data_IF_879551381251
#
_entry.id   IF_879551381251
#
_cell.length_a   1.000
_cell.length_b   1.000
_cell.length_c   1.000
_cell.angle_alpha   90.00
_cell.angle_beta   90.00
_cell.angle_gamma   90.00
#
_symmetry.space_group_name_H-M   'P 1'
#
loop_
_entity.id
_entity.type
_entity.pdbx_description
1 polymer ?
#
# COMPACT_ATOMS: atom_id res chain seq x y z
N UNK A 1 -17.05 -30.23 20.20
CA UNK A 1 -17.12 -28.54 19.95
C UNK A 1 -16.07 -27.88 21.01
N UNK A 2 -15.57 -26.36 20.18
CA UNK A 2 -14.73 -26.01 20.19
C UNK A 2 -14.27 -25.10 21.87
N UNK A 3 -13.42 -25.69 22.85
CA UNK A 3 -14.03 -25.12 24.07
C UNK A 3 -14.07 -23.53 23.74
N UNK A 4 -14.83 -23.23 24.38
CA UNK A 4 -15.26 -21.19 24.72
C UNK A 4 -14.76 -20.70 25.86
N UNK A 5 -13.93 -21.73 26.67
CA UNK A 5 -13.61 -20.97 28.30
C UNK A 5 -12.33 -19.98 27.88
N UNK A 6 -11.77 -20.08 26.87
CA UNK A 6 -10.94 -18.67 26.95
C UNK A 6 -11.33 -17.51 27.35
N UNK A 7 -10.93 -17.19 28.29
CA UNK A 7 -11.25 -15.39 28.61
C UNK A 7 -10.93 -14.43 27.49
N UNK A 8 -12.30 -14.17 27.42
CA UNK A 8 -12.49 -12.83 26.33
C UNK A 8 -11.52 -11.87 26.59
N UNK A 9 -10.59 -11.55 25.99
CA UNK A 9 -9.48 -10.64 26.11
C UNK A 9 -9.93 -9.47 26.35
N UNK A 10 -9.93 -8.68 27.91
CA UNK A 10 -10.77 -7.65 28.53
C UNK A 10 -10.32 -6.44 28.28
N UNK A 11 -9.26 -6.60 27.44
CA UNK A 11 -8.80 -4.50 27.15
C UNK A 11 -8.13 -4.86 25.89
N UNK A 12 -8.15 -5.28 24.78
CA UNK A 12 -8.20 -4.89 23.62
C UNK A 12 -8.19 -3.43 23.16
N UNK A 13 -7.11 -2.43 23.34
CA UNK A 13 -6.91 -1.26 23.13
C UNK A 13 -6.78 -1.66 21.25
N UNK A 14 -7.75 -1.20 20.57
CA UNK A 14 -7.99 -1.85 19.03
C UNK A 14 -7.00 -0.81 18.85
N UNK A 15 -6.24 -0.99 17.54
CA UNK A 15 -5.45 0.48 16.64
C UNK A 15 -6.34 1.52 16.66
N UNK A 16 -5.54 2.83 17.17
CA UNK A 16 -6.86 4.02 17.27
C UNK A 16 -6.47 4.25 15.82
N UNK A 17 -7.63 4.97 14.79
CA UNK A 17 -7.21 6.02 14.10
C UNK A 17 -6.06 6.90 14.03
N UNK A 18 -5.54 7.18 15.32
CA UNK A 18 -5.16 8.60 15.37
C UNK A 18 -4.60 8.36 16.69
N UNK A 19 -2.99 8.37 16.84
CA UNK A 19 -2.10 8.52 17.70
C UNK A 19 -2.70 9.58 18.87
N UNK A 20 -2.72 8.76 20.46
CA UNK A 20 -3.38 9.43 21.59
C UNK A 20 -2.27 10.49 22.08
N UNK A 21 -1.00 10.58 21.72
CA UNK A 21 0.04 11.84 22.34
C UNK A 21 -0.29 12.70 20.99
N UNK A 22 0.22 12.17 19.95
CA UNK A 22 0.06 13.44 18.48
C UNK A 22 -0.81 13.59 17.83
N UNK A 23 -1.99 12.94 18.14
CA UNK A 23 -3.12 13.00 17.20
C UNK A 23 -3.11 12.70 15.82
N UNK A 24 -1.53 12.23 15.44
CA UNK A 24 -1.48 12.36 13.92
C UNK A 24 -1.87 10.76 13.70
N UNK A 25 -2.43 10.41 12.32
CA UNK A 25 -2.69 8.71 11.97
C UNK A 25 -1.19 7.85 12.08
N UNK A 26 -1.83 6.69 12.43
CA UNK A 26 -1.17 5.37 12.71
C UNK A 26 -1.08 4.78 11.50
N UNK A 27 0.37 4.14 11.50
CA UNK A 27 0.35 3.25 10.06
C UNK A 27 1.11 2.05 11.18
N UNK A 28 0.49 0.89 9.94
CA UNK A 28 0.97 -0.64 10.43
C UNK A 28 2.29 -0.59 10.42
N UNK A 29 3.69 -1.62 11.26
CA UNK A 29 4.77 -1.94 11.08
C UNK A 29 4.30 -3.53 9.99
N UNK A 30 5.45 -3.69 9.36
CA UNK A 30 5.64 -4.96 8.48
C UNK A 30 7.16 -5.49 8.93
N UNK A 31 6.82 -6.62 9.12
CA UNK A 31 8.21 -7.23 9.55
C UNK A 31 8.67 -8.54 8.79
N UNK A 32 10.32 -8.97 8.61
CA UNK A 32 10.23 -9.70 7.59
C UNK A 32 10.71 -9.22 6.43
N UNK A 33 10.79 -7.68 6.32
CA UNK A 33 11.06 -6.66 5.12
C UNK A 33 12.21 -6.89 5.56
N UNK A 34 13.49 -7.09 5.71
CA UNK A 34 15.03 -7.33 4.77
C UNK A 34 14.95 -5.44 4.59
N UNK A 35 16.09 -5.36 3.98
CA UNK A 35 16.27 -3.71 3.32
C UNK A 35 15.18 -3.46 2.54
N UNK A 36 14.15 -3.65 2.41
CA UNK A 36 12.98 -2.97 1.61
C UNK A 36 12.60 -1.73 2.66
N UNK A 37 12.69 -0.60 1.42
CA UNK A 37 12.13 0.94 2.02
C UNK A 37 10.58 0.91 1.93
N UNK A 38 10.07 2.27 2.44
CA UNK A 38 9.15 2.15 2.68
C UNK A 38 7.83 2.49 1.55
N UNK A 39 8.76 3.23 0.63
CA UNK A 39 8.75 4.02 -0.74
C UNK A 39 8.36 2.50 -1.62
N UNK A 40 9.55 1.41 -1.15
CA UNK A 40 9.34 0.19 -2.02
C UNK A 40 7.96 -0.32 -1.48
N UNK A 41 7.60 -0.56 -0.14
CA UNK A 41 6.56 -1.02 0.09
C UNK A 41 5.25 -0.77 -0.83
N UNK A 42 5.28 0.59 -0.46
CA UNK A 42 4.18 1.64 -1.07
C UNK A 42 4.01 1.17 -2.59
N UNK A 43 4.88 1.15 -3.24
CA UNK A 43 4.50 0.88 -4.80
C UNK A 43 4.45 -0.30 -5.26
N UNK A 44 4.90 -1.64 -4.07
CA UNK A 44 4.81 -3.05 -4.48
C UNK A 44 3.35 -3.36 -3.98
N UNK A 45 2.93 -2.89 -3.06
CA UNK A 45 1.83 -3.30 -1.85
C UNK A 45 0.84 -2.26 -2.26
N UNK A 46 1.29 -1.42 -2.77
CA UNK A 46 -0.12 0.02 -2.86
C UNK A 46 -0.62 -0.06 -1.45
N UNK A 47 0.35 0.06 -0.64
CA UNK A 47 -0.16 0.25 1.24
C UNK A 47 0.65 1.05 1.77
N UNK A 48 0.26 1.74 2.83
CA UNK A 48 1.29 2.31 3.87
C UNK A 48 1.35 1.65 5.01
N UNK A 49 3.11 1.12 5.36
CA UNK A 49 3.48 0.83 6.48
C UNK A 49 5.23 1.03 6.79
N UNK A 50 5.50 0.82 7.91
CA UNK A 50 6.69 1.55 8.02
C UNK A 50 7.09 -0.16 8.11
N UNK A 51 8.61 0.07 7.95
CA UNK A 51 9.36 -1.72 7.91
C UNK A 51 10.26 -1.73 8.98
N UNK A 52 9.52 -2.94 9.66
CA UNK A 52 9.66 -3.19 10.93
C UNK A 52 11.43 -4.22 10.86
N UNK A 53 11.84 -4.39 9.84
CA UNK A 53 13.55 -5.65 9.42
C UNK A 53 12.77 -6.64 9.81
N UNK A 54 14.40 -7.56 9.77
CA UNK A 54 13.61 -8.99 10.57
C UNK A 54 13.93 -9.40 11.69
N UNK A 55 14.52 -8.45 12.46
CA UNK A 55 14.82 -8.45 13.63
C UNK A 55 13.79 -8.05 14.76
N UNK A 56 12.64 -9.32 14.64
CA UNK A 56 11.11 -9.04 15.26
C UNK A 56 11.30 -9.07 17.00
N UNK A 57 11.71 -7.64 17.95
CA UNK A 57 11.56 -7.82 19.20
C UNK A 57 10.89 -8.78 20.25
N UNK A 58 11.28 -9.45 20.95
CA UNK A 58 10.62 -9.99 22.02
C UNK A 58 8.77 -9.37 22.17
N UNK A 59 8.79 -7.93 22.61
CA UNK A 59 7.55 -7.52 21.98
C UNK A 59 7.00 -6.18 21.08
N UNK A 60 6.86 -6.83 19.98
CA UNK A 60 6.66 -6.05 18.82
C UNK A 60 6.00 -4.92 18.28
N UNK A 61 6.15 -4.08 18.19
CA UNK A 61 5.24 -2.90 17.72
C UNK A 61 4.34 -3.14 16.97
N UNK A 62 3.08 -2.68 16.92
CA UNK A 62 1.65 -2.97 15.88
C UNK A 62 2.00 -1.81 15.16
N UNK A 63 1.72 -1.04 15.33
CA UNK A 63 1.68 0.07 15.16
C UNK A 63 2.76 1.43 15.35
N UNK A 64 2.77 2.32 14.71
CA UNK A 64 3.65 3.89 14.92
C UNK A 64 3.21 5.06 14.59
N UNK A 65 3.27 5.97 14.75
CA UNK A 65 2.79 7.31 14.77
C UNK A 65 3.67 8.22 13.82
N UNK A 66 3.68 9.39 13.53
CA UNK A 66 4.52 10.33 12.83
C UNK A 66 5.59 10.79 13.88
N UNK A 67 4.95 10.64 15.23
CA UNK A 67 5.74 11.07 16.78
C UNK A 67 6.59 10.06 16.71
N UNK A 68 6.92 9.23 16.47
CA UNK A 68 7.82 7.93 16.74
C UNK A 68 7.27 7.01 17.75
N UNK A 69 6.81 7.35 18.40
CA UNK A 69 5.39 6.35 19.29
C UNK A 69 5.47 5.12 18.79
N UNK A 70 6.09 3.77 19.38
CA UNK A 70 5.53 2.93 18.32
C UNK A 70 4.95 2.07 19.95
N UNK A 71 3.74 1.58 19.23
CA UNK A 71 2.97 0.84 21.04
C UNK A 71 2.43 -0.70 20.12
N UNK A 72 2.75 -1.00 21.39
CA UNK A 72 2.45 -2.86 21.35
C UNK A 72 0.91 -2.79 22.37
N UNK A 73 -0.56 -3.10 22.52
CA UNK A 73 -1.51 -3.94 23.31
C UNK A 73 -1.97 -4.61 23.19
N UNK A 74 -1.81 -6.01 23.15
CA UNK A 74 -2.81 -6.76 24.26
C UNK A 74 -2.69 -6.88 25.45
N UNK A 75 -3.38 -6.94 26.86
CA UNK A 75 -3.00 -7.05 27.40
C UNK A 75 -3.82 -8.73 28.24
N UNK A 76 -3.38 -9.21 28.61
CA UNK A 76 -4.63 -10.39 29.08
C UNK A 76 -5.34 -9.90 30.24
N UNK A 77 -6.38 -10.46 30.63
CA UNK A 77 -6.96 -9.82 32.42
C UNK A 77 -6.23 -9.79 33.40
N UNK A 78 -5.26 -11.00 33.19
CA UNK A 78 -4.10 -11.08 34.36
C UNK A 78 -2.93 -10.14 34.70
N UNK A 79 -3.24 -8.96 33.41
CA UNK A 79 -2.11 -7.87 33.42
C UNK A 79 -0.93 -8.63 32.47
N UNK A 80 -0.69 -9.91 32.46
CA UNK A 80 0.29 -10.29 31.32
C UNK A 80 0.36 -9.67 30.01
N UNK A 81 1.32 -9.94 29.05
CA UNK A 81 1.44 -9.77 28.06
C UNK A 81 0.45 -10.91 26.68
N UNK A 82 -0.54 -10.75 25.95
CA UNK A 82 -1.30 -11.05 25.16
C UNK A 82 -0.59 -11.27 23.99
N UNK A 83 0.13 -12.94 22.93
CA UNK A 83 0.26 -13.39 21.69
C UNK A 83 -0.21 -12.10 21.02
N UNK A 84 0.23 -11.74 20.12
CA UNK A 84 0.11 -10.97 19.31
C UNK A 84 0.47 -11.65 17.70
N UNK A 85 -0.05 -11.54 16.76
CA UNK A 85 -0.18 -11.58 15.75
C UNK A 85 0.48 -10.39 14.83
N UNK A 86 1.86 -10.25 14.67
CA UNK A 86 2.09 -8.99 13.66
C UNK A 86 2.23 -9.27 12.25
N UNK A 87 2.17 -8.07 11.42
CA UNK A 87 1.96 -8.18 10.16
C UNK A 87 3.57 -8.64 9.39
N UNK A 88 3.42 -9.86 8.67
CA UNK A 88 4.72 -10.35 8.21
C UNK A 88 4.71 -10.01 6.59
N UNK A 89 5.57 -9.48 5.85
CA UNK A 89 5.88 -9.50 4.82
C UNK A 89 5.18 -10.56 3.65
N UNK A 90 5.56 -11.31 3.73
CA UNK A 90 5.21 -12.94 3.59
C UNK A 90 3.40 -12.69 3.16
N UNK A 91 2.74 -12.69 4.63
CA UNK A 91 1.63 -12.63 4.56
C UNK A 91 0.61 -11.57 4.00
N UNK A 92 1.50 -10.56 3.35
CA UNK A 92 0.62 -9.36 2.66
C UNK A 92 0.15 -9.48 1.10
N UNK A 93 -1.04 -9.45 1.17
CA UNK A 93 -1.35 -9.28 -0.20
C UNK A 93 -1.12 -8.33 -0.76
N UNK A 94 -0.72 -7.73 -2.36
CA UNK A 94 -0.86 -6.32 -2.74
C UNK A 94 -2.23 -5.94 -3.22
N UNK A 95 -2.23 -4.77 -2.98
CA UNK A 95 -3.71 -4.06 -3.44
C UNK A 95 -3.65 -3.86 -4.45
N UNK A 96 -5.30 -3.71 -5.83
CA UNK A 96 -4.81 -3.37 -7.02
C UNK A 96 -4.26 -1.83 -7.50
N UNK A 97 -3.79 -2.10 -8.57
CA UNK A 97 -2.92 -1.25 -9.24
C UNK A 97 -3.21 0.49 -9.22
N UNK A 98 -4.77 0.43 -9.22
CA UNK A 98 -5.90 1.48 -9.56
C UNK A 98 -5.91 2.05 -7.58
N UNK A 99 -5.18 1.53 -6.44
CA UNK A 99 -5.51 2.26 -5.63
C UNK A 99 -3.89 3.47 -5.72
N UNK A 100 -3.39 3.48 -6.78
CA UNK A 100 -2.21 4.66 -7.01
C UNK A 100 -2.60 5.17 -8.34
N UNK A 101 -2.55 6.78 -7.84
CA UNK A 101 -2.56 7.66 -9.39
C UNK A 101 -1.77 7.71 -9.42
N UNK A 102 -1.43 7.10 -11.23
CA UNK A 102 -0.14 7.39 -11.97
C UNK A 102 -0.11 8.53 -12.71
N UNK A 103 0.52 9.61 -12.46
CA UNK A 103 0.44 10.74 -13.20
C UNK A 103 1.73 10.84 -14.35
N UNK A 104 1.39 11.44 -16.04
CA UNK A 104 2.33 11.55 -16.76
C UNK A 104 3.40 13.02 -16.22
N UNK A 105 4.23 12.76 -16.55
CA UNK A 105 5.57 13.42 -16.67
C UNK A 105 4.94 15.22 -17.30
N UNK A 106 3.96 14.83 -18.59
CA UNK A 106 3.77 16.05 -19.30
C UNK A 106 2.33 16.82 -18.16
N UNK A 107 1.84 16.33 -17.28
CA UNK A 107 1.30 17.37 -16.46
C UNK A 107 1.97 18.21 -15.94
N UNK A 108 3.53 18.37 -15.61
CA UNK A 108 4.11 19.49 -14.83
C UNK A 108 4.20 20.17 -16.01
N UNK A 109 4.59 19.78 -17.43
CA UNK A 109 4.53 21.26 -18.73
C UNK A 109 3.00 21.61 -18.51
N UNK A 110 2.03 21.16 -18.71
CA UNK A 110 0.43 21.35 -18.39
C UNK A 110 0.54 22.30 -17.27
N UNK A 111 0.47 22.22 -16.46
CA UNK A 111 0.41 23.44 -15.18
C UNK A 111 1.39 24.54 -15.46
N UNK A 112 2.52 24.39 -16.00
CA UNK A 112 3.32 25.55 -16.21
C UNK A 112 3.09 26.67 -17.10
N UNK A 113 2.53 25.92 -17.93
CA UNK A 113 1.40 27.26 -19.34
C UNK A 113 0.25 26.85 -19.14
N UNK A 114 -0.08 26.38 -17.55
CA UNK A 114 -1.60 26.72 -17.20
C UNK A 114 -2.67 26.58 -18.03
N UNK A 115 -2.38 25.26 -18.90
CA UNK A 115 -2.99 24.68 -19.63
C UNK A 115 -4.09 23.39 -18.54
N UNK A 116 -4.42 23.90 -17.61
CA UNK A 116 -5.17 22.60 -16.97
C UNK A 116 -6.08 21.71 -17.12
N UNK A 117 -6.86 22.95 -18.53
CA UNK A 117 -8.16 21.93 -19.00
C UNK A 117 -7.93 20.63 -19.76
N UNK A 118 -6.63 20.46 -20.08
CA UNK A 118 -6.08 19.04 -20.71
C UNK A 118 -5.59 17.78 -20.04
N UNK A 119 -5.81 18.14 -18.65
CA UNK A 119 -5.54 17.32 -17.43
C UNK A 119 -6.83 16.56 -17.58
N UNK A 120 -6.65 15.57 -17.67
CA UNK A 120 -8.43 14.22 -17.88
C UNK A 120 -7.58 12.81 -17.00
N UNK A 121 -8.62 12.72 -16.19
CA UNK A 121 -8.47 11.42 -15.27
C UNK A 121 -8.53 10.00 -16.44
N UNK A 122 -8.00 8.98 -16.24
CA UNK A 122 -8.47 7.91 -16.97
C UNK A 122 -8.08 6.55 -16.07
N UNK A 123 -9.22 5.74 -16.16
CA UNK A 123 -9.15 4.16 -15.91
C UNK A 123 -9.08 3.29 -17.02
N UNK A 124 -7.93 2.38 -16.85
CA UNK A 124 -8.03 2.00 -17.81
C UNK A 124 -7.56 0.26 -17.46
N UNK A 125 -7.95 -0.74 -18.48
CA UNK A 125 -7.27 -2.09 -18.13
C UNK A 125 -6.22 -2.18 -18.71
N UNK A 126 -4.95 -2.64 -18.81
CA UNK A 126 -4.09 -3.09 -18.78
C UNK A 126 -3.41 -4.58 -19.62
N UNK A 127 -3.79 -4.97 -20.34
CA UNK A 127 -3.52 -6.89 -20.69
C UNK A 127 -2.27 -6.96 -21.48
N UNK A 128 -0.95 -8.04 -20.52
CA UNK A 128 -0.01 -7.89 -20.95
C UNK A 128 0.30 -8.92 -21.67
N UNK A 129 1.54 -9.32 -22.31
CA UNK A 129 1.94 -10.29 -23.07
C UNK A 129 1.56 -12.12 -22.74
N UNK A 130 1.68 -12.11 -21.26
CA UNK A 130 1.50 -13.01 -20.65
C UNK A 130 0.02 -13.58 -20.42
N UNK A 131 -0.68 -12.31 -20.91
CA UNK A 131 -2.49 -12.72 -20.68
C UNK A 131 -2.93 -12.44 -19.10
N UNK A 132 -1.96 -11.37 -18.19
CA UNK A 132 -2.33 -10.41 -17.13
C UNK A 132 -2.71 -9.25 -17.06
N UNK A 133 -4.07 -9.32 -16.22
CA UNK A 133 -4.24 -8.11 -16.40
C UNK A 133 -4.71 -6.89 -14.67
N UNK A 134 -4.62 -5.71 -15.13
CA UNK A 134 -4.65 -5.12 -13.94
C UNK A 134 -5.46 -3.64 -14.37
N UNK A 135 -6.02 -3.00 -13.62
CA UNK A 135 -6.66 -1.67 -13.71
C UNK A 135 -5.54 -0.52 -12.99
N UNK A 136 -5.60 0.49 -14.01
CA UNK A 136 -5.58 1.88 -13.33
C UNK A 136 -5.69 2.57 -13.81
N UNK A 137 -5.70 3.72 -12.51
CA UNK A 137 -6.31 5.29 -12.49
C UNK A 137 -4.73 5.97 -13.11
N UNK A 138 -4.89 6.64 -13.68
CA UNK A 138 -4.02 7.70 -14.99
C UNK A 138 -4.34 9.21 -14.65
N UNK A 139 -3.43 9.96 -14.61
CA UNK A 139 -3.86 11.29 -14.88
C UNK A 139 -2.32 11.54 -16.07
N UNK A 140 -3.16 12.14 -17.29
CA UNK A 140 -2.74 12.21 -17.72
C UNK A 140 -3.02 13.59 -19.63
N UNK A 141 -2.82 14.00 -20.03
CA UNK A 141 -3.05 15.25 -21.06
C UNK A 141 -3.42 14.96 -22.21
N UNK A 142 -3.93 13.62 -22.51
CA UNK A 142 -4.77 12.80 -23.37
C UNK A 142 -4.73 11.71 -23.60
N UNK A 143 -5.97 11.07 -24.46
CA UNK A 143 -5.73 9.38 -24.37
C UNK A 143 -4.57 8.25 -24.76
N UNK A 144 -3.32 9.49 -25.56
CA UNK A 144 -2.05 8.90 -26.23
C UNK A 144 -1.47 9.12 -25.27
N UNK A 145 -1.17 10.10 -24.56
CA UNK A 145 -0.09 10.32 -23.19
C UNK A 145 -0.81 9.25 -22.29
N UNK A 146 -2.02 8.89 -21.37
CA UNK A 146 -1.75 7.85 -20.97
C UNK A 146 -1.85 6.64 -21.07
N UNK A 147 -1.49 6.11 -23.08
CA UNK A 147 -0.83 5.16 -23.51
C UNK A 147 -0.33 4.81 -22.85
N UNK A 148 0.65 6.15 -23.41
CA UNK A 148 2.22 6.04 -23.26
C UNK A 148 2.36 5.50 -21.54
N UNK A 149 2.08 6.48 -20.57
CA UNK A 149 1.88 5.97 -19.38
C UNK A 149 1.86 4.62 -18.88
N UNK A 150 0.84 4.26 -19.47
CA UNK A 150 0.61 2.96 -19.44
C UNK A 150 1.33 1.70 -20.04
N UNK A 151 1.78 1.70 -20.75
CA UNK A 151 2.94 1.18 -21.23
C UNK A 151 5.00 1.15 -20.14
N UNK A 152 4.67 2.65 -20.57
CA UNK A 152 6.03 2.40 -19.21
C UNK A 152 5.55 1.77 -18.26
N UNK A 153 4.72 2.35 -17.41
CA UNK A 153 4.57 1.27 -16.11
C UNK A 153 4.32 -0.15 -15.98
N UNK A 154 3.86 -0.59 -17.09
CA UNK A 154 4.23 -2.58 -17.59
C UNK A 154 6.09 -2.48 -18.09
N UNK A 155 6.19 -1.61 -18.83
CA UNK A 155 7.72 -2.04 -18.88
C UNK A 155 9.24 -2.16 -17.42
N UNK A 156 8.71 -1.20 -17.15
CA UNK A 156 9.34 -0.86 -15.61
C UNK A 156 9.03 -2.01 -14.64
N UNK A 157 7.70 -2.85 -14.94
CA UNK A 157 7.74 -3.44 -13.57
C UNK A 157 6.74 -2.96 -12.49
N UNK A 158 6.11 -1.83 -12.78
CA UNK A 158 5.56 -0.86 -11.48
C UNK A 158 4.18 -1.40 -11.04
N UNK A 159 3.52 -2.20 -12.33
CA UNK A 159 2.45 -2.63 -11.30
C UNK A 159 2.26 -4.08 -11.02
N UNK A 160 3.76 -5.05 -10.70
CA UNK A 160 4.02 -6.34 -9.90
C UNK A 160 3.53 -7.15 -10.77
N UNK A 161 3.06 -7.13 -11.94
CA UNK A 161 3.12 -7.98 -13.23
C UNK A 161 4.35 -8.92 -13.63
N UNK A 162 4.02 -9.88 -14.05
CA UNK A 162 5.68 -10.65 -14.37
C UNK A 162 5.73 -10.33 -15.81
N UNK A 163 4.67 -9.94 -16.48
CA UNK A 163 5.26 -9.29 -18.26
C UNK A 163 5.55 -8.13 -18.59
N UNK A 164 6.00 -7.94 -19.69
CA UNK A 164 6.91 -6.61 -19.85
C UNK A 164 6.59 -5.96 -21.15
N UNK A 165 5.84 -6.54 -21.26
CA UNK A 165 5.06 -5.69 -22.70
C UNK A 165 3.41 -5.64 -22.32
N UNK A 166 2.78 -4.29 -22.96
CA UNK A 166 1.53 -3.85 -22.99
C UNK A 166 1.05 -4.67 -24.46
N UNK A 167 0.21 -5.64 -24.57
CA UNK A 167 -0.56 -5.98 -25.26
C UNK A 167 -1.65 -5.35 -26.20
N UNK A 168 -2.78 -4.84 -24.62
CA UNK A 168 -4.07 -4.40 -25.54
C UNK A 168 -3.91 -3.15 -24.03
N UNK A 169 -4.53 -2.14 -24.04
CA UNK A 169 -5.20 -0.71 -23.15
C UNK A 169 -6.47 -0.25 -23.57
N UNK A 170 -7.71 -0.98 -22.85
CA UNK A 170 -9.04 -0.58 -22.67
C UNK A 170 -9.19 0.62 -21.65
N UNK A 171 -9.86 1.67 -22.40
CA UNK A 171 -10.41 2.39 -21.58
C UNK A 171 -11.76 2.32 -21.00
N UNK A 172 -11.76 2.32 -19.44
CA UNK A 172 -13.19 2.18 -18.99
C UNK A 172 -13.81 3.77 -18.24
N UNK A 173 -15.05 3.47 -19.03
CA UNK A 173 -16.21 4.60 -18.95
C UNK A 173 -16.55 4.68 -16.81
#
# INVERSE_FOLDING_TARGET
MPDDRRPRIINVIRKPTKCPDCGERVVDIAYGTGDMTEIDFALQYRKEAIMGGDNKPRRPPIWCCACGCKRFRKVNPDGTDAPVKVKMLKDIRKAPASKINWSSWMIETALDINDIYTIHHYHVKVITELGERETLNLTAVSIDDAKELAMELVSKGLLGLDGRTCMTIEFIE
#
